data_IF_070059572821
#
_entry.id   IF_070059572821
#
_cell.length_a   1.000
_cell.length_b   1.000
_cell.length_c   1.000
_cell.angle_alpha   90.00
_cell.angle_beta   90.00
_cell.angle_gamma   90.00
#
_symmetry.space_group_name_H-M   'P 1'
#
loop_
_entity.id
_entity.type
_entity.pdbx_description
1 polymer ?
#
# COMPACT_ATOMS: atom_id res chain seq x y z
N UNK A 1 -94.48 3.84 -11.43
CA UNK A 1 -94.44 3.83 -12.76
C UNK A 1 -92.52 3.76 -13.60
N UNK A 2 -92.43 4.00 -14.48
CA UNK A 2 -91.38 3.75 -14.96
C UNK A 2 -89.63 3.67 -14.22
N UNK A 3 -88.72 2.73 -13.72
CA UNK A 3 -87.99 2.48 -14.37
C UNK A 3 -86.72 3.32 -14.65
N UNK A 4 -85.33 3.14 -14.70
CA UNK A 4 -84.01 3.14 -15.11
C UNK A 4 -83.55 2.36 -14.65
N UNK A 5 -82.53 1.82 -15.10
CA UNK A 5 -80.94 1.31 -14.87
C UNK A 5 -79.48 1.85 -15.24
N UNK A 6 -78.42 2.40 -14.52
CA UNK A 6 -77.10 2.85 -15.17
C UNK A 6 -76.50 2.60 -14.36
N UNK A 7 -74.71 2.06 -14.90
CA UNK A 7 -73.84 1.64 -14.55
C UNK A 7 -72.43 2.07 -15.15
N UNK A 8 -71.52 1.94 -14.59
CA UNK A 8 -70.58 1.93 -14.41
C UNK A 8 -69.65 3.74 -14.31
N UNK A 9 -68.29 3.89 -14.02
CA UNK A 9 -66.97 3.44 -14.41
C UNK A 9 -65.93 3.38 -13.10
N UNK A 10 -65.08 2.61 -12.85
CA UNK A 10 -63.66 3.35 -12.45
C UNK A 10 -62.98 3.95 -13.34
N UNK A 11 -62.52 4.87 -12.70
CA UNK A 11 -60.82 5.81 -13.34
C UNK A 11 -60.07 5.94 -12.25
N UNK A 12 -58.55 5.47 -12.52
CA UNK A 12 -57.60 5.51 -11.72
C UNK A 12 -57.30 7.00 -12.26
N UNK A 13 -56.27 7.72 -10.94
CA UNK A 13 -56.00 8.99 -11.85
C UNK A 13 -53.96 8.42 -11.68
N UNK A 14 -52.96 8.86 -12.33
CA UNK A 14 -51.89 9.16 -12.15
C UNK A 14 -51.33 10.08 -11.62
N UNK A 15 -50.09 9.90 -10.94
CA UNK A 15 -49.32 10.97 -9.67
C UNK A 15 -48.34 11.23 -10.51
N UNK A 16 -48.03 12.37 -11.16
CA UNK A 16 -46.60 12.90 -11.70
C UNK A 16 -46.62 14.29 -10.77
N UNK A 17 -45.17 13.92 -9.38
CA UNK A 17 -44.63 15.17 -8.67
C UNK A 17 -43.21 15.44 -9.14
N UNK A 18 -43.46 16.89 -10.04
CA UNK A 18 -42.32 17.22 -10.70
C UNK A 18 -41.69 18.38 -8.89
N UNK A 19 -40.37 17.77 -8.81
CA UNK A 19 -39.76 18.72 -7.61
C UNK A 19 -39.36 20.19 -8.31
N UNK A 20 -40.23 20.86 -8.03
CA UNK A 20 -39.64 22.18 -8.45
C UNK A 20 -39.10 23.15 -7.12
N UNK A 21 -37.70 24.00 -7.46
CA UNK A 21 -36.88 24.12 -6.07
C UNK A 21 -37.88 25.34 -5.31
N UNK A 22 -38.01 25.30 -4.11
CA UNK A 22 -38.55 26.51 -3.28
C UNK A 22 -37.61 27.51 -2.78
N UNK A 23 -38.19 29.05 -3.10
CA UNK A 23 -37.73 29.84 -2.09
C UNK A 23 -39.00 30.81 -1.98
N UNK A 24 -39.46 30.93 -0.85
CA UNK A 24 -40.44 32.34 -0.62
C UNK A 24 -39.94 33.00 0.08
N UNK A 25 -40.14 34.65 -0.92
CA UNK A 25 -39.87 35.58 -0.16
C UNK A 25 -41.69 36.29 1.07
N UNK A 26 -40.97 37.36 1.47
CA UNK A 26 -41.33 37.82 2.53
C UNK A 26 -42.81 38.81 2.57
N UNK A 27 -43.93 38.79 2.68
CA UNK A 27 -45.13 39.18 3.01
C UNK A 27 -46.48 38.94 3.60
N UNK A 28 -46.46 38.86 4.93
CA UNK A 28 -47.73 39.77 5.50
C UNK A 28 -48.83 40.23 5.60
N UNK A 29 -49.54 40.20 6.14
CA UNK A 29 -51.40 40.77 6.81
C UNK A 29 -51.43 40.52 7.87
N UNK A 30 -52.17 40.95 8.27
CA UNK A 30 -53.07 41.73 9.85
C UNK A 30 -53.49 40.55 10.45
N UNK A 31 -52.87 40.34 12.21
CA UNK A 31 -53.87 41.14 12.85
C UNK A 31 -54.99 40.01 13.76
N UNK A 32 -55.31 39.82 14.64
CA UNK A 32 -55.34 41.32 16.21
C UNK A 32 -55.49 40.56 17.47
N UNK A 33 -54.93 41.65 18.56
CA UNK A 33 -55.13 41.36 19.89
C UNK A 33 -54.29 42.66 20.58
N UNK A 34 -55.02 44.13 20.96
CA UNK A 34 -54.81 44.44 22.68
C UNK A 34 -53.42 44.51 23.29
N UNK A 35 -53.22 45.49 23.58
CA UNK A 35 -51.69 45.64 23.97
C UNK A 35 -52.01 45.84 25.63
N UNK A 36 -51.07 45.58 26.27
CA UNK A 36 -51.11 46.26 27.84
C UNK A 36 -49.58 45.97 28.19
N UNK A 37 -48.38 46.73 28.63
CA UNK A 37 -47.50 47.33 29.59
C UNK A 37 -46.07 48.13 29.33
N UNK A 38 -45.66 48.81 29.83
CA UNK A 38 -44.79 49.98 29.42
C UNK A 38 -43.67 49.61 30.57
N UNK A 39 -42.04 49.44 30.39
CA UNK A 39 -41.18 49.67 31.19
C UNK A 39 -40.25 50.13 29.43
N UNK A 40 -39.05 51.35 30.07
CA UNK A 40 -38.09 51.55 29.14
C UNK A 40 -36.86 51.76 29.65
N UNK A 41 -35.61 51.92 29.32
CA UNK A 41 -34.61 51.96 29.72
C UNK A 41 -33.95 51.93 28.46
N UNK A 42 -33.42 53.31 28.35
CA UNK A 42 -32.28 53.58 26.82
C UNK A 42 -31.06 52.95 26.28
N UNK A 43 -31.27 53.59 24.97
CA UNK A 43 -29.97 53.50 24.34
C UNK A 43 -28.40 53.63 24.53
N UNK A 44 -28.02 52.33 23.97
CA UNK A 44 -26.15 53.22 24.27
C UNK A 44 -26.09 52.64 22.68
N UNK A 45 -25.62 53.54 21.82
CA UNK A 45 -25.20 54.03 20.42
C UNK A 45 -23.68 54.47 20.08
N UNK A 46 -23.03 53.55 19.49
CA UNK A 46 -21.92 54.31 19.06
C UNK A 46 -21.28 53.16 17.27
N UNK A 47 -21.56 53.56 16.41
CA UNK A 47 -20.68 52.78 15.29
C UNK A 47 -19.42 54.13 14.83
N UNK A 48 -18.79 52.79 14.75
CA UNK A 48 -17.30 53.29 13.59
C UNK A 48 -16.03 52.14 13.35
N UNK A 49 -15.69 52.22 12.67
CA UNK A 49 -15.80 52.61 10.91
C UNK A 49 -14.14 51.52 10.59
N UNK A 50 -13.70 51.70 9.15
CA UNK A 50 -13.12 50.78 8.27
C UNK A 50 -11.88 51.43 8.77
N UNK A 51 -10.87 50.26 8.64
CA UNK A 51 -9.65 50.14 7.96
C UNK A 51 -8.62 49.14 7.56
N UNK A 52 -8.83 48.29 6.64
CA UNK A 52 -7.76 48.58 5.75
C UNK A 52 -6.72 47.59 6.23
N UNK A 53 -6.37 46.67 5.35
CA UNK A 53 -4.97 45.69 5.11
C UNK A 53 -4.49 46.08 4.27
N UNK A 54 -2.86 46.08 4.11
CA UNK A 54 -2.34 46.51 3.04
C UNK A 54 -1.41 45.41 2.14
N UNK A 55 -1.49 45.41 1.34
CA UNK A 55 -0.77 44.76 -0.02
C UNK A 55 0.79 45.37 0.01
N UNK A 56 1.76 44.31 -0.03
CA UNK A 56 3.30 44.81 -0.15
C UNK A 56 3.86 43.88 -1.51
N UNK A 57 4.19 45.28 -1.95
CA UNK A 57 5.08 43.67 -3.56
C UNK A 57 6.09 44.19 -3.36
N UNK A 58 6.87 43.33 -4.37
CA UNK A 58 8.30 43.04 -4.89
C UNK A 58 9.83 42.81 -3.64
N UNK A 59 10.45 42.15 -4.72
CA UNK A 59 11.79 42.85 -4.95
C UNK A 59 12.03 41.46 -5.87
N UNK A 60 13.06 42.36 -6.66
CA UNK A 60 13.06 41.74 -7.92
C UNK A 60 15.13 41.28 -8.27
N UNK A 61 15.83 40.78 -8.90
CA UNK A 61 16.97 40.43 -9.25
C UNK A 61 17.36 39.69 -8.22
N UNK A 62 18.81 38.50 -8.48
CA UNK A 62 19.87 38.73 -9.96
C UNK A 62 20.21 37.64 -10.69
N UNK A 63 20.78 37.97 -11.84
CA UNK A 63 22.05 37.59 -12.68
C UNK A 63 22.58 37.10 -12.32
N UNK A 64 23.00 35.44 -12.87
CA UNK A 64 24.81 35.32 -12.91
C UNK A 64 24.89 34.31 -14.75
N UNK A 65 25.66 34.92 -15.25
CA UNK A 65 26.70 34.61 -16.03
C UNK A 65 27.36 33.76 -16.60
N UNK A 66 27.15 32.57 -17.70
CA UNK A 66 28.52 31.88 -18.32
C UNK A 66 30.02 32.00 -18.02
N UNK A 67 30.27 30.77 -18.51
CA UNK A 67 31.95 30.23 -18.84
C UNK A 67 32.56 29.39 -17.78
N UNK A 68 33.19 28.96 -18.24
CA UNK A 68 34.33 28.26 -19.51
C UNK A 68 34.18 26.59 -19.66
N UNK A 69 34.52 26.34 -21.02
CA UNK A 69 35.20 25.27 -21.60
C UNK A 69 36.15 24.20 -20.60
N UNK A 70 36.21 22.95 -20.89
CA UNK A 70 37.49 22.61 -21.81
C UNK A 70 36.87 20.76 -22.51
N UNK A 71 37.17 20.48 -23.47
CA UNK A 71 36.75 19.25 -24.14
C UNK A 71 37.98 18.69 -23.90
N UNK A 72 38.29 16.86 -23.95
CA UNK A 72 38.96 16.26 -23.93
C UNK A 72 38.24 15.06 -25.09
N UNK A 73 38.84 14.01 -25.91
CA UNK A 73 39.02 13.00 -26.70
C UNK A 73 39.42 11.71 -26.27
N UNK A 74 39.32 10.68 -26.77
CA UNK A 74 39.92 9.53 -26.65
C UNK A 74 39.36 8.43 -25.81
N UNK A 75 39.03 7.04 -25.94
CA UNK A 75 39.78 6.57 -27.00
C UNK A 75 38.92 4.75 -27.43
N UNK A 76 38.60 4.18 -28.64
CA UNK A 76 38.19 3.08 -28.41
C UNK A 76 39.02 2.31 -28.98
N UNK A 77 39.00 0.71 -28.53
CA UNK A 77 39.40 -0.46 -29.53
C UNK A 77 40.56 -1.07 -28.98
N UNK A 78 40.37 -2.52 -29.09
CA UNK A 78 41.70 -3.55 -29.29
C UNK A 78 42.57 -3.92 -28.33
N UNK A 79 43.07 -5.09 -27.75
CA UNK A 79 42.67 -6.71 -27.85
C UNK A 79 43.60 -6.99 -27.70
N UNK A 80 44.03 -8.53 -26.83
CA UNK A 80 44.48 -9.93 -26.75
C UNK A 80 45.92 -9.68 -26.58
N UNK A 81 46.78 -10.86 -26.66
CA UNK A 81 46.73 -12.32 -26.49
C UNK A 81 46.99 -12.65 -24.88
N UNK A 82 47.13 -13.86 -24.91
CA UNK A 82 48.14 -15.04 -23.89
C UNK A 82 48.26 -14.68 -22.31
N UNK A 83 49.09 -15.81 -21.24
CA UNK A 83 49.74 -17.25 -21.58
C UNK A 83 48.96 -18.31 -20.96
N UNK A 84 48.20 -19.28 -20.89
CA UNK A 84 48.70 -20.70 -21.59
C UNK A 84 49.52 -21.14 -20.83
N UNK A 85 49.48 -22.00 -20.36
CA UNK A 85 50.18 -23.39 -19.95
C UNK A 85 48.87 -24.57 -19.44
N UNK A 86 48.48 -25.59 -20.31
CA UNK A 86 48.90 -26.96 -20.64
C UNK A 86 49.77 -27.52 -19.06
N UNK A 87 48.82 -28.74 -19.12
CA UNK A 87 48.94 -29.95 -19.42
C UNK A 87 48.41 -31.07 -18.72
N UNK A 88 47.24 -31.59 -19.66
CA UNK A 88 47.20 -33.36 -20.44
C UNK A 88 47.28 -34.25 -19.04
N UNK A 89 46.81 -35.51 -19.25
CA UNK A 89 45.98 -36.39 -19.95
C UNK A 89 45.37 -37.11 -18.53
N UNK A 90 44.66 -38.30 -19.39
CA UNK A 90 44.05 -38.82 -20.23
C UNK A 90 42.62 -39.27 -20.13
N UNK A 91 41.96 -39.46 -21.88
CA UNK A 91 41.33 -40.51 -22.15
C UNK A 91 41.42 -42.16 -21.69
N UNK A 92 40.44 -42.81 -21.23
CA UNK A 92 39.58 -43.55 -22.16
C UNK A 92 38.41 -44.43 -21.76
N UNK A 93 37.46 -44.77 -22.27
CA UNK A 93 36.59 -45.98 -21.67
C UNK A 93 36.69 -47.49 -22.08
N UNK A 94 36.24 -48.61 -21.03
CA UNK A 94 36.08 -49.92 -21.64
C UNK A 94 35.67 -50.63 -20.68
N UNK A 95 34.86 -51.70 -21.11
CA UNK A 95 33.78 -52.96 -20.39
C UNK A 95 34.44 -53.88 -19.74
N UNK A 96 34.81 -54.80 -18.96
CA UNK A 96 34.87 -56.40 -18.49
C UNK A 96 33.94 -56.79 -18.07
N UNK A 97 33.32 -57.78 -18.23
CA UNK A 97 32.57 -58.47 -17.20
C UNK A 97 33.05 -59.09 -16.20
N UNK A 98 31.83 -59.66 -14.82
CA UNK A 98 32.07 -60.54 -13.93
C UNK A 98 33.00 -61.42 -13.10
N UNK A 99 33.19 -61.23 -11.82
CA UNK A 99 33.74 -62.28 -10.98
C UNK A 99 32.43 -61.96 -9.79
N UNK A 100 32.50 -63.18 -9.24
CA UNK A 100 31.92 -63.02 -7.92
C UNK A 100 33.04 -63.94 -6.51
N UNK A 101 32.69 -63.40 -5.41
CA UNK A 101 32.50 -63.85 -4.15
C UNK A 101 32.29 -63.43 -2.86
N UNK A 102 31.65 -63.24 -1.84
CA UNK A 102 31.44 -62.61 -0.33
C UNK A 102 32.65 -62.58 -0.20
N UNK A 103 33.45 -61.38 0.88
CA UNK A 103 34.16 -61.21 1.51
C UNK A 103 33.47 -60.16 2.66
N UNK A 104 33.60 -60.24 4.22
CA UNK A 104 32.49 -59.54 4.82
C UNK A 104 33.43 -58.49 5.81
N UNK A 105 33.60 -57.41 5.71
CA UNK A 105 34.45 -56.11 6.27
C UNK A 105 34.31 -55.17 7.16
N UNK A 106 34.11 -55.32 8.43
CA UNK A 106 33.45 -53.84 9.08
C UNK A 106 34.18 -52.87 8.58
N UNK A 107 33.91 -51.77 8.16
CA UNK A 107 34.00 -50.03 8.45
C UNK A 107 34.14 -49.46 9.24
N UNK A 108 33.82 -48.16 9.69
CA UNK A 108 33.53 -47.73 10.97
C UNK A 108 33.05 -46.08 10.44
N UNK A 109 31.56 -46.02 10.24
CA UNK A 109 31.49 -44.74 9.22
C UNK A 109 31.30 -43.77 10.21
N UNK A 110 32.61 -42.95 9.83
CA UNK A 110 32.64 -41.30 10.69
C UNK A 110 32.08 -40.14 9.92
N UNK A 111 31.07 -39.51 10.47
CA UNK A 111 29.83 -38.69 9.99
C UNK A 111 30.55 -37.57 9.53
N UNK A 112 30.71 -37.51 8.07
CA UNK A 112 31.13 -36.45 7.63
C UNK A 112 30.20 -35.02 7.92
N UNK A 113 30.39 -34.34 9.07
CA UNK A 113 29.72 -33.48 9.00
C UNK A 113 29.59 -32.80 8.02
N UNK A 114 28.84 -32.59 7.08
CA UNK A 114 28.05 -32.25 5.75
C UNK A 114 27.08 -30.49 7.16
N UNK A 115 28.28 -29.48 6.51
CA UNK A 115 28.04 -28.49 6.76
C UNK A 115 26.99 -27.66 5.72
N UNK A 116 25.57 -28.08 5.29
CA UNK A 116 24.87 -27.62 4.65
C UNK A 116 24.57 -26.26 4.89
N UNK A 117 25.27 -25.11 4.38
CA UNK A 117 24.46 -23.83 4.50
C UNK A 117 23.22 -24.01 4.16
N UNK A 118 22.55 -23.08 5.14
CA UNK A 118 21.32 -23.69 4.99
C UNK A 118 20.73 -22.36 3.91
N UNK A 119 20.33 -23.08 2.59
CA UNK A 119 19.27 -22.32 1.51
C UNK A 119 18.48 -21.53 2.52
N UNK A 120 17.80 -20.36 1.22
CA UNK A 120 16.68 -19.80 1.89
C UNK A 120 15.49 -20.41 2.45
N UNK A 121 15.26 -19.99 3.58
CA UNK A 121 13.92 -20.75 4.34
C UNK A 121 12.88 -20.82 3.93
N UNK A 122 12.07 -21.04 3.62
CA UNK A 122 10.93 -21.13 2.91
C UNK A 122 9.71 -21.55 3.72
N UNK A 123 10.29 -21.99 4.70
CA UNK A 123 8.85 -22.15 5.68
C UNK A 123 8.14 -21.11 5.80
N UNK A 124 6.85 -21.53 5.55
CA UNK A 124 5.30 -20.41 6.20
C UNK A 124 5.32 -20.12 7.48
N UNK A 125 4.95 -18.85 7.55
CA UNK A 125 4.66 -18.31 8.91
C UNK A 125 4.00 -17.37 8.58
N UNK A 126 3.26 -16.81 9.75
CA UNK A 126 2.74 -15.36 10.33
C UNK A 126 3.07 -14.32 10.01
N UNK A 127 2.66 -13.47 9.65
CA UNK A 127 3.13 -12.16 9.67
C UNK A 127 3.12 -11.44 11.07
N UNK A 128 4.09 -10.95 12.34
CA UNK A 128 3.73 -10.78 13.62
C UNK A 128 3.99 -9.35 13.66
N UNK A 129 3.45 -8.57 13.86
CA UNK A 129 3.89 -6.84 14.03
C UNK A 129 5.36 -6.59 15.32
N UNK A 130 5.68 -5.78 15.53
CA UNK A 130 6.12 -5.03 16.84
C UNK A 130 5.58 -3.88 17.37
N UNK A 131 5.96 -3.25 18.13
CA UNK A 131 5.76 -2.23 18.93
C UNK A 131 4.27 -2.08 19.26
N UNK A 132 3.00 -0.82 18.80
CA UNK A 132 1.62 -1.01 19.36
C UNK A 132 1.47 -2.29 19.09
N UNK A 133 1.48 -3.29 17.65
CA UNK A 133 0.99 -4.37 17.24
C UNK A 133 2.23 -5.99 17.60
N UNK A 134 2.64 -5.77 18.95
CA UNK A 134 3.82 -6.49 19.50
C UNK A 134 2.77 -8.06 19.59
N UNK A 135 3.48 -9.02 19.18
CA UNK A 135 2.73 -10.62 19.44
C UNK A 135 1.29 -10.40 18.69
N UNK A 136 0.73 -9.82 17.67
CA UNK A 136 -0.71 -10.12 17.00
C UNK A 136 0.08 -10.12 15.37
N UNK A 137 -0.80 -11.05 15.39
CA UNK A 137 -0.67 -11.62 13.74
C UNK A 137 -1.15 -10.82 12.20
N UNK A 138 -0.80 -10.65 11.49
CA UNK A 138 -1.12 -10.00 9.78
C UNK A 138 -2.91 -10.51 9.76
N UNK A 139 -3.98 -10.39 10.12
CA UNK A 139 -5.05 -10.89 9.58
C UNK A 139 -5.68 -10.31 8.09
N UNK A 140 -6.37 -10.56 7.14
CA UNK A 140 -7.61 -10.70 6.37
C UNK A 140 -8.36 -11.10 5.86
N UNK A 141 -8.43 -11.61 4.37
CA UNK A 141 -9.51 -12.84 4.02
C UNK A 141 -8.94 -13.38 2.47
N UNK A 142 -8.74 -14.50 2.25
CA UNK A 142 -8.39 -14.64 0.68
C UNK A 142 -9.16 -13.71 -0.65
N UNK A 143 -9.45 -12.75 0.14
CA UNK A 143 -10.03 -11.92 -1.17
C UNK A 143 -9.38 -10.85 -0.90
N UNK A 144 -8.66 -10.72 -2.48
CA UNK A 144 -7.63 -9.53 -2.67
C UNK A 144 -8.26 -8.19 -2.64
N UNK A 145 -7.15 -7.36 -2.69
CA UNK A 145 -7.55 -5.58 -2.42
C UNK A 145 -8.42 -5.60 -1.60
N UNK A 146 -8.30 -6.37 -0.42
CA UNK A 146 -9.12 -5.95 1.02
C UNK A 146 -7.97 -5.79 1.91
N UNK A 147 -7.97 -4.38 2.46
CA UNK A 147 -6.99 -4.24 3.52
C UNK A 147 -6.84 -4.85 4.49
N UNK A 148 -5.74 -5.38 4.99
CA UNK A 148 -5.26 -6.54 6.30
C UNK A 148 -4.93 -5.69 7.29
N UNK A 149 -5.45 -6.38 8.54
CA UNK A 149 -5.14 -5.46 9.99
C UNK A 149 -4.66 -6.44 10.64
N UNK A 150 -3.94 -6.02 11.99
CA UNK A 150 -3.34 -6.99 12.84
C UNK A 150 -4.07 -6.76 14.28
N UNK A 151 -5.45 -6.50 14.26
CA UNK A 151 -6.96 -6.18 15.10
C UNK A 151 -7.31 -8.00 14.29
N UNK A 152 -7.54 -9.36 15.09
CA UNK A 152 -8.67 -9.95 14.16
C UNK A 152 -10.13 -9.35 14.61
N UNK A 153 -11.53 -10.09 13.80
CA UNK A 153 -12.49 -10.02 13.27
C UNK A 153 -13.44 -11.46 12.92
N UNK A 154 -14.43 -11.67 13.11
CA UNK A 154 -15.23 -12.76 12.80
C UNK A 154 -14.99 -12.54 11.54
N UNK A 155 -14.62 -12.05 10.52
CA UNK A 155 -14.58 -11.92 8.79
C UNK A 155 -13.47 -12.76 8.64
N UNK A 156 -11.80 -12.29 9.40
CA UNK A 156 -10.67 -12.58 9.06
C UNK A 156 -10.17 -13.50 9.65
N UNK A 157 -9.22 -14.25 8.88
CA UNK A 157 -8.12 -15.26 9.58
C UNK A 157 -6.69 -15.03 9.58
N UNK A 158 -5.75 -15.79 10.55
CA UNK A 158 -4.71 -15.09 10.31
C UNK A 158 -3.69 -15.76 8.87
N UNK A 159 -3.39 -14.84 8.33
CA UNK A 159 -2.55 -15.08 7.14
C UNK A 159 -0.90 -15.80 7.38
N UNK A 160 -1.22 -16.55 6.95
CA UNK A 160 -0.05 -17.70 6.71
C UNK A 160 1.08 -17.03 5.37
N UNK A 161 2.29 -16.84 5.37
CA UNK A 161 2.70 -16.02 4.20
C UNK A 161 4.10 -17.34 4.04
N UNK A 162 4.53 -17.51 2.80
CA UNK A 162 5.59 -18.22 2.39
C UNK A 162 6.71 -17.18 1.83
N UNK A 163 8.00 -16.87 2.12
CA UNK A 163 8.85 -16.04 1.21
C UNK A 163 9.60 -16.79 0.16
N UNK A 164 8.75 -16.23 -0.90
CA UNK A 164 9.30 -17.25 -2.49
C UNK A 164 9.98 -16.18 -2.79
N UNK A 165 11.13 -17.26 -4.02
CA UNK A 165 12.67 -17.27 -3.98
C UNK A 165 12.25 -15.86 -5.26
N UNK A 166 12.21 -15.25 -5.31
CA UNK A 166 11.70 -13.61 -5.96
C UNK A 166 11.70 -12.92 -5.38
N UNK A 167 11.56 -12.90 -3.72
CA UNK A 167 11.74 -11.86 -2.57
C UNK A 167 10.15 -11.89 -2.32
N UNK A 168 8.84 -11.90 -3.07
CA UNK A 168 7.61 -11.93 -2.66
C UNK A 168 7.09 -12.20 -1.54
N UNK A 169 6.44 -12.52 -0.61
CA UNK A 169 5.70 -12.82 0.30
C UNK A 169 4.20 -13.13 -0.07
N UNK A 170 4.41 -14.64 -0.38
CA UNK A 170 3.17 -15.40 -1.01
C UNK A 170 1.89 -16.07 0.13
N UNK A 171 0.63 -16.11 -0.24
CA UNK A 171 -0.27 -16.22 0.66
C UNK A 171 -1.20 -17.63 -0.19
N UNK A 172 -1.63 -18.53 0.58
CA UNK A 172 -3.00 -19.58 0.10
C UNK A 172 -2.39 -19.86 -1.19
N UNK A 173 -3.35 -19.81 -2.22
CA UNK A 173 -2.98 -20.51 -3.81
C UNK A 173 -3.53 -18.92 -4.36
N UNK A 174 -3.51 -19.45 -5.93
CA UNK A 174 -3.55 -18.24 -6.89
C UNK A 174 -2.48 -16.89 -6.93
N UNK A 175 -1.52 -16.72 -6.23
CA UNK A 175 -0.46 -16.17 -6.23
C UNK A 175 -0.91 -14.43 -5.74
N UNK A 176 -1.56 -14.73 -4.53
CA UNK A 176 -1.79 -13.75 -3.31
C UNK A 176 -0.87 -13.74 -2.77
N UNK A 177 0.35 -12.29 -3.19
CA UNK A 177 1.41 -11.91 -2.84
C UNK A 177 0.80 -10.71 -1.56
N UNK A 178 1.72 -10.67 -0.86
CA UNK A 178 1.45 -9.26 -0.04
C UNK A 178 1.48 -7.91 -0.49
N UNK A 179 0.75 -6.83 -0.72
CA UNK A 179 1.30 -5.74 -1.69
C UNK A 179 0.73 -4.07 -0.62
N UNK A 180 1.16 -3.68 -0.93
CA UNK A 180 0.95 -1.91 -0.99
C UNK A 180 0.29 -1.65 -1.84
N UNK A 181 -1.72 -0.82 -1.85
CA UNK A 181 -1.81 -0.44 -2.27
C UNK A 181 -1.97 1.32 -2.54
N UNK A 182 -1.47 1.73 -3.65
CA UNK A 182 -0.84 3.30 -3.57
C UNK A 182 -2.25 4.03 -3.43
N UNK A 183 -2.17 5.15 -2.58
CA UNK A 183 -3.02 6.47 -2.60
C UNK A 183 -2.54 7.45 -2.74
N UNK A 184 -3.44 8.92 -2.77
CA UNK A 184 -3.00 9.85 -2.52
C UNK A 184 -1.63 10.59 -2.24
N UNK A 185 -0.71 11.43 -3.00
CA UNK A 185 0.65 11.84 -1.81
C UNK A 185 -0.19 12.14 -0.24
N UNK A 186 1.61 11.87 0.49
CA UNK A 186 0.89 12.14 1.61
C UNK A 186 -0.53 11.19 2.85
N UNK A 187 -0.70 9.90 1.63
CA UNK A 187 -1.53 9.20 2.33
C UNK A 187 -1.25 7.90 2.77
N UNK A 188 -0.81 7.56 3.72
CA UNK A 188 -0.27 5.72 3.16
C UNK A 188 -1.04 4.90 2.50
N UNK A 189 -0.33 3.62 1.74
CA UNK A 189 -1.15 2.74 0.76
C UNK A 189 -1.51 1.53 2.49
N UNK A 190 -2.47 1.32 2.44
CA UNK A 190 -2.81 -0.25 3.30
C UNK A 190 -1.99 -1.47 2.61
N UNK A 191 -1.94 -1.83 3.43
CA UNK A 191 -1.48 -3.50 3.29
C UNK A 191 -2.81 -4.13 2.18
N UNK A 192 -2.62 -4.74 1.20
CA UNK A 192 -3.99 -5.89 0.59
C UNK A 192 -3.05 -7.04 0.15
N UNK A 193 -3.94 -7.91 -0.36
CA UNK A 193 -3.81 -9.09 -1.22
C UNK A 193 -3.26 -8.86 -2.48
N UNK A 194 -2.53 -9.04 -3.38
CA UNK A 194 -2.73 -8.64 -5.05
C UNK A 194 -2.05 -9.85 -5.59
N UNK A 195 -2.36 -9.98 -7.12
CA UNK A 195 -2.15 -11.02 -7.88
C UNK A 195 -0.40 -11.05 -8.61
N UNK A 196 -0.42 -9.57 -9.07
CA UNK A 196 0.45 -9.30 -9.88
C UNK A 196 1.12 -7.52 -9.71
N UNK A 197 1.57 -7.45 -10.36
CA UNK A 197 2.25 -5.74 -10.06
C UNK A 197 1.80 -5.16 -10.93
N UNK A 198 1.06 -4.01 -10.96
CA UNK A 198 0.55 -2.68 -11.28
C UNK A 198 0.04 -1.59 -10.95
N UNK A 199 0.01 -0.73 -11.31
CA UNK A 199 0.23 0.39 -11.05
C UNK A 199 -0.58 1.48 -9.97
N UNK A 200 -1.70 0.76 -9.72
CA UNK A 200 -2.29 0.79 -8.37
C UNK A 200 -2.27 0.00 -7.06
N UNK A 201 -1.28 -1.38 -7.03
CA UNK A 201 -0.97 -2.58 -6.28
C UNK A 201 0.49 -2.74 -6.65
N UNK A 202 1.82 -2.39 -5.57
CA UNK A 202 2.72 -3.55 -5.44
C UNK A 202 3.43 -4.28 -4.49
N UNK A 203 3.43 -5.71 -5.22
CA UNK A 203 3.93 -6.81 -4.48
C UNK A 203 5.14 -6.41 -3.80
N UNK A 204 5.42 -6.66 -2.51
CA UNK A 204 6.51 -6.23 -1.89
C UNK A 204 7.80 -7.29 -1.72
N UNK A 205 8.54 -6.92 -2.15
CA UNK A 205 10.06 -7.15 -2.20
C UNK A 205 11.02 -7.25 -0.83
N UNK A 206 10.62 -8.80 0.09
CA UNK A 206 11.34 -8.50 1.61
C UNK A 206 12.65 -10.10 1.35
N UNK A 207 13.26 -9.39 2.24
CA UNK A 207 14.21 -9.93 2.65
C UNK A 207 14.47 -10.78 4.14
N UNK A 208 14.31 -12.04 4.97
CA UNK A 208 14.45 -12.23 6.08
C UNK A 208 16.02 -12.66 6.38
N UNK A 209 15.79 -11.71 7.94
CA UNK A 209 17.20 -11.99 9.09
C UNK A 209 16.90 -13.50 9.41
N UNK A 210 17.88 -14.02 10.16
CA UNK A 210 18.39 -14.50 10.89
C UNK A 210 17.14 -15.07 12.11
N UNK A 211 17.04 -13.27 12.65
CA UNK A 211 15.78 -13.32 13.33
C UNK A 211 14.30 -13.77 13.07
N UNK A 212 14.09 -14.12 11.83
CA UNK A 212 12.82 -13.48 11.30
C UNK A 212 12.32 -12.53 10.52
N UNK A 213 12.93 -11.17 11.56
CA UNK A 213 13.00 -10.21 10.56
C UNK A 213 12.60 -9.64 9.27
N UNK A 214 11.46 -9.06 8.95
CA UNK A 214 11.38 -9.12 7.59
C UNK A 214 11.73 -7.78 7.35
N UNK A 215 13.16 -7.56 6.07
CA UNK A 215 13.36 -6.06 5.69
C UNK A 215 12.55 -6.05 4.32
N UNK A 216 11.36 -5.32 4.02
CA UNK A 216 10.84 -5.32 2.70
C UNK A 216 11.30 -4.38 1.96
N UNK A 217 10.80 -3.92 0.86
CA UNK A 217 10.69 -3.20 0.17
C UNK A 217 9.56 -2.58 -1.24
N UNK A 218 9.36 -1.78 -1.68
CA UNK A 218 8.39 -1.59 -3.02
C UNK A 218 8.85 -0.17 -4.12
N UNK A 219 8.32 0.05 -4.79
CA UNK A 219 8.49 1.22 -5.64
C UNK A 219 8.05 1.98 -5.25
N UNK A 220 8.49 3.33 -5.38
CA UNK A 220 7.65 4.90 -4.88
C UNK A 220 6.46 5.23 -6.09
N UNK A 221 5.53 5.33 -5.38
CA UNK A 221 4.28 5.94 -6.08
C UNK A 221 3.15 6.69 -5.77
N UNK A 222 1.89 6.86 -6.15
CA UNK A 222 0.89 7.53 -5.51
C UNK A 222 -0.29 7.54 -7.10
N UNK A 223 -1.47 7.50 -6.13
CA UNK A 223 -2.87 7.75 -7.04
C UNK A 223 -3.32 9.17 -6.91
N UNK A 224 -3.70 9.37 -8.11
CA UNK A 224 -4.44 10.68 -8.32
C UNK A 224 -6.21 10.57 -7.60
N UNK A 225 -6.88 11.59 -7.39
CA UNK A 225 -8.36 11.00 -6.91
C UNK A 225 -9.43 10.62 -7.92
N UNK A 226 -8.52 10.74 -9.14
CA UNK A 226 -9.78 10.19 -10.61
C UNK A 226 -9.16 8.66 -10.88
N UNK A 227 -8.35 7.82 -9.97
CA UNK A 227 -7.78 6.63 -10.37
C UNK A 227 -6.35 6.49 -10.83
N UNK A 228 -5.68 7.57 -11.54
CA UNK A 228 -4.53 7.33 -12.29
C UNK A 228 -3.29 7.58 -11.04
N UNK A 229 -2.91 6.72 -11.44
CA UNK A 229 -1.11 6.28 -10.40
C UNK A 229 -0.21 5.86 -11.39
N UNK A 230 0.88 6.94 -10.53
CA UNK A 230 2.11 6.76 -11.38
C UNK A 230 3.31 6.96 -10.30
N UNK A 231 4.08 5.98 -10.87
CA UNK A 231 5.41 5.39 -10.11
C UNK A 231 6.83 6.15 -10.72
N UNK A 232 7.67 7.30 -9.91
CA UNK A 232 8.61 7.97 -11.00
C UNK A 232 9.98 6.71 -10.66
N UNK A 233 10.09 6.70 -11.79
CA UNK A 233 11.52 5.14 -11.52
C UNK A 233 13.02 5.59 -11.01
N UNK A 234 13.19 6.67 -10.45
CA UNK A 234 14.06 7.14 -9.89
C UNK A 234 14.07 7.70 -8.57
N UNK A 235 12.85 7.58 -7.52
CA UNK A 235 12.36 7.97 -6.64
C UNK A 235 13.32 6.61 -5.42
N UNK A 236 12.81 7.27 -3.99
CA UNK A 236 13.07 6.24 -2.80
C UNK A 236 12.09 5.47 -3.09
N UNK A 237 12.50 3.73 -2.78
CA UNK A 237 11.56 2.75 -2.41
C UNK A 237 11.03 2.98 -1.27
N UNK A 238 9.63 2.85 -1.31
CA UNK A 238 8.96 2.82 0.47
C UNK A 238 9.75 1.08 0.71
N UNK A 239 9.71 1.27 2.15
CA UNK A 239 10.25 0.60 2.87
C UNK A 239 9.92 0.42 4.34
N UNK A 240 9.16 0.61 4.70
CA UNK A 240 8.57 1.08 5.91
C UNK A 240 7.22 0.33 6.09
N UNK A 241 6.86 -0.77 7.54
CA UNK A 241 5.73 -0.94 7.61
C UNK A 241 5.01 0.12 9.00
N UNK A 242 3.70 0.10 8.57
CA UNK A 242 3.30 1.22 9.78
C UNK A 242 1.92 0.25 10.05
N UNK A 243 1.33 1.04 11.49
CA UNK A 243 -0.23 0.57 11.65
C UNK A 243 -0.75 1.84 12.23
N UNK A 244 -2.26 1.98 12.05
CA UNK A 244 -2.85 3.03 12.82
C UNK A 244 -3.64 2.78 14.27
N UNK A 245 -4.22 3.64 14.61
CA UNK A 245 -4.81 3.32 15.86
C UNK A 245 -5.98 2.60 16.10
N UNK A 246 -6.17 1.83 14.97
CA UNK A 246 -6.83 0.57 14.97
C UNK A 246 -5.86 -0.93 14.52
N UNK A 247 -5.40 -0.68 14.18
CA UNK A 247 -4.07 -1.88 14.10
C UNK A 247 -4.11 -2.01 12.35
N UNK A 248 -4.69 -1.40 11.64
CA UNK A 248 -4.71 -1.77 9.97
C UNK A 248 -3.46 -1.70 9.56
N UNK A 249 -2.91 -2.87 8.99
CA UNK A 249 -2.04 -2.34 7.94
C UNK A 249 -1.60 -1.54 7.00
N UNK A 250 -0.57 -1.05 7.35
CA UNK A 250 0.51 -0.08 5.76
C UNK A 250 1.66 -0.48 5.42
N UNK A 251 2.18 0.46 4.57
CA UNK A 251 3.72 0.40 3.97
C UNK A 251 3.38 1.62 3.10
N UNK A 252 4.92 2.36 3.39
CA UNK A 252 5.30 3.68 2.50
C UNK A 252 6.85 3.89 3.03
N UNK A 253 7.23 5.28 2.33
CA UNK A 253 8.23 6.19 2.74
C UNK A 253 8.62 5.91 3.99
N UNK A 254 10.29 5.78 4.50
CA UNK A 254 10.47 5.60 6.16
C UNK A 254 10.80 6.80 6.48
N UNK A 255 10.16 8.04 5.94
CA UNK A 255 10.67 9.28 6.27
C UNK A 255 9.39 9.88 7.16
N UNK A 256 8.16 9.10 7.32
CA UNK A 256 7.13 9.28 8.40
C UNK A 256 6.36 10.55 7.71
N UNK A 257 6.13 11.16 6.78
CA UNK A 257 5.83 12.21 7.01
C UNK A 257 4.03 12.21 6.15
N UNK A 258 3.26 11.29 7.14
CA UNK A 258 2.18 10.79 6.39
C UNK A 258 0.53 11.22 8.10
N UNK A 259 1.32 12.42 9.02
CA UNK A 259 0.71 13.21 9.89
C UNK A 259 0.28 12.34 10.82
N UNK A 260 -0.38 12.70 11.88
CA UNK A 260 -0.34 11.99 13.18
C UNK A 260 -1.50 11.32 12.97
N UNK A 261 -1.04 9.44 13.73
CA UNK A 261 -2.22 8.14 13.53
C UNK A 261 -1.34 7.27 13.16
N UNK A 262 -0.09 7.32 12.47
CA UNK A 262 0.52 6.14 12.11
C UNK A 262 1.69 5.91 13.32
N UNK A 263 2.37 4.71 13.24
CA UNK A 263 2.98 4.16 14.15
C UNK A 263 4.04 3.16 13.24
N UNK A 264 5.30 3.55 13.12
CA UNK A 264 5.88 2.52 12.38
C UNK A 264 6.36 1.47 13.02
N UNK A 265 6.40 0.07 12.70
CA UNK A 265 6.72 -1.48 13.25
C UNK A 265 7.99 -1.88 12.31
N UNK A 266 8.07 -2.74 12.98
CA UNK A 266 8.56 -3.98 12.30
C UNK A 266 7.93 -5.15 12.10
N UNK A 267 8.23 -6.10 11.40
CA UNK A 267 7.66 -7.08 11.29
C UNK A 267 8.59 -8.36 11.08
N UNK A 268 8.00 -9.54 11.75
CA UNK A 268 8.76 -10.67 11.58
C UNK A 268 7.76 -11.80 10.94
N UNK A 269 8.27 -12.88 9.93
CA UNK A 269 7.80 -13.79 9.69
C UNK A 269 7.92 -14.73 10.55
N UNK A 270 7.25 -15.35 11.10
CA UNK A 270 6.89 -16.20 12.80
C UNK A 270 6.63 -17.80 12.18
N UNK A 271 7.27 -18.43 12.59
CA UNK A 271 6.86 -20.21 12.17
C UNK A 271 5.76 -20.78 13.09
#
# INVERSE_FOLDING_TARGET
>A
MRVLSFALALFAADMVVEAGVCKPARTTTAATSIAESTTATSETSVVESLTSATETLSTDSSETLTASTTEAETTSTEAVPTTTTEVTVTTEASTTEAATTTEAASTSTEEASTTTTAGPSYTPGSIVGTGPAAGLTLHGTDTRFVALSFTPSDSTQTLIFTLAANGQLATGTNNNYLCLNYKPSGVLGPLVLCPFDNFQNAPLKCTRAASGTLSCTAPNGSCQSNGNCARPNNAISFSQFYVDGSQNGYFGDASGDFGSGYTAIDVILAE
#
